data_IF_816135724004
#
_entry.id   IF_816135724004
#
_cell.length_a   1.000
_cell.length_b   1.000
_cell.length_c   1.000
_cell.angle_alpha   90.00
_cell.angle_beta   90.00
_cell.angle_gamma   90.00
#
_symmetry.space_group_name_H-M   'P 1'
#
loop_
_entity.id
_entity.type
_entity.pdbx_description
1 polymer ?
#
# COMPACT_ATOMS: atom_id res chain seq x y z
N UNK A 1 15.37 -2.07 -6.88
CA UNK A 1 15.49 -1.87 -8.71
C UNK A 1 14.25 -1.53 -9.12
N UNK A 2 14.56 -0.75 -10.18
CA UNK A 2 13.68 -0.57 -11.31
C UNK A 2 13.64 -0.74 -12.49
N UNK A 3 12.37 -0.33 -13.79
CA UNK A 3 12.43 -0.82 -15.02
C UNK A 3 11.33 0.33 -15.77
N UNK A 4 11.32 0.68 -16.50
CA UNK A 4 10.68 1.86 -17.27
C UNK A 4 10.76 1.60 -18.72
N UNK A 5 9.75 2.06 -19.24
CA UNK A 5 9.36 2.15 -20.45
C UNK A 5 10.16 3.55 -20.96
N UNK A 6 10.94 4.16 -21.96
CA UNK A 6 11.47 5.67 -22.19
C UNK A 6 10.73 6.25 -22.82
N UNK A 7 9.95 5.37 -23.72
CA UNK A 7 9.20 6.15 -24.75
C UNK A 7 7.18 6.15 -23.91
N UNK A 8 7.16 5.85 -22.48
CA UNK A 8 5.88 5.82 -21.79
C UNK A 8 4.81 4.90 -22.58
N UNK A 9 5.31 3.60 -22.98
CA UNK A 9 4.46 2.84 -23.48
C UNK A 9 3.96 1.42 -22.26
N UNK A 10 3.09 1.31 -21.99
CA UNK A 10 2.45 -0.17 -21.09
C UNK A 10 2.90 -1.03 -21.12
N UNK A 11 3.28 -1.95 -21.31
CA UNK A 11 3.43 -3.50 -21.83
C UNK A 11 3.16 -4.22 -20.35
N UNK A 12 2.72 -5.52 -20.66
CA UNK A 12 2.94 -6.98 -19.82
C UNK A 12 4.29 -7.35 -19.23
N UNK A 13 5.32 -6.86 -20.59
CA UNK A 13 6.11 -7.65 -20.51
C UNK A 13 7.33 -6.60 -19.12
N UNK A 14 6.77 -5.53 -19.71
CA UNK A 14 7.62 -4.78 -17.67
C UNK A 14 7.48 -5.66 -16.50
N UNK A 15 6.16 -5.99 -16.18
CA UNK A 15 5.64 -7.06 -15.20
C UNK A 15 6.98 -8.14 -15.50
N UNK A 16 6.73 -8.58 -16.03
CA UNK A 16 7.78 -9.71 -16.32
C UNK A 16 9.38 -9.60 -15.86
N UNK A 17 9.61 -8.73 -16.56
CA UNK A 17 11.06 -8.28 -16.19
C UNK A 17 11.42 -7.49 -14.70
N UNK A 18 10.32 -7.12 -14.44
CA UNK A 18 9.96 -6.57 -13.04
C UNK A 18 10.26 -7.69 -12.02
N UNK A 19 9.42 -8.31 -12.03
CA UNK A 19 9.50 -9.56 -11.19
C UNK A 19 10.96 -10.70 -11.50
N UNK A 20 11.27 -10.75 -12.88
CA UNK A 20 12.60 -11.22 -13.05
C UNK A 20 13.91 -10.74 -12.11
N UNK A 21 13.86 -9.25 -12.19
CA UNK A 21 14.50 -8.54 -11.44
C UNK A 21 14.62 -8.71 -9.89
N UNK A 22 13.23 -8.55 -9.70
CA UNK A 22 12.89 -9.49 -8.15
C UNK A 22 13.59 -10.38 -7.75
N UNK A 23 13.26 -11.67 -8.60
CA UNK A 23 13.74 -13.16 -8.10
C UNK A 23 15.32 -12.95 -8.39
N UNK A 24 16.06 -12.02 -9.30
CA UNK A 24 17.99 -12.09 -9.18
C UNK A 24 17.95 -11.32 -7.89
N UNK A 25 17.84 -10.16 -7.20
CA UNK A 25 17.57 -9.90 -5.64
C UNK A 25 17.27 -10.96 -4.51
N UNK A 26 17.48 -11.87 -4.85
CA UNK A 26 16.57 -13.15 -3.65
C UNK A 26 18.14 -13.04 -2.54
N UNK A 27 18.93 -12.61 -3.05
CA UNK A 27 20.60 -12.64 -2.18
C UNK A 27 20.46 -11.45 -1.68
N UNK A 28 19.81 -10.42 -1.57
CA UNK A 28 19.27 -9.60 -1.07
C UNK A 28 18.38 -9.39 0.17
N UNK A 29 17.48 -10.59 0.26
CA UNK A 29 16.43 -10.89 1.39
C UNK A 29 17.45 -11.39 2.59
N UNK A 30 16.18 -11.97 3.36
CA UNK A 30 16.20 -12.77 4.74
C UNK A 30 15.51 -14.03 4.61
N UNK A 31 15.17 -15.33 5.13
CA UNK A 31 14.23 -16.16 5.12
C UNK A 31 14.73 -16.51 6.26
N UNK A 32 13.12 -16.78 7.14
CA UNK A 32 12.81 -16.73 8.45
C UNK A 32 12.91 -18.64 8.71
N UNK A 33 13.06 -18.93 9.80
CA UNK A 33 12.97 -20.51 10.40
C UNK A 33 12.55 -21.39 9.83
N UNK A 34 11.13 -20.72 9.38
CA UNK A 34 10.81 -22.17 8.54
C UNK A 34 10.78 -22.23 7.18
N UNK A 35 11.89 -21.61 7.25
CA UNK A 35 12.46 -21.71 4.88
C UNK A 35 11.68 -21.17 4.40
N UNK A 36 11.10 -20.02 4.31
CA UNK A 36 9.92 -20.00 3.46
C UNK A 36 9.16 -18.50 3.41
N UNK A 37 9.18 -18.24 4.60
CA UNK A 37 8.53 -16.69 5.32
C UNK A 37 9.82 -15.43 4.53
N UNK A 38 9.82 -14.74 3.84
CA UNK A 38 10.50 -13.97 3.26
C UNK A 38 10.59 -12.48 4.33
N UNK A 39 11.59 -11.69 4.48
CA UNK A 39 11.53 -10.39 5.35
C UNK A 39 10.79 -9.39 4.75
N UNK A 40 10.39 -9.56 3.24
CA UNK A 40 9.64 -9.10 2.60
C UNK A 40 9.57 -8.32 1.26
N UNK A 41 8.87 -8.35 0.01
CA UNK A 41 9.26 -8.74 -1.22
C UNK A 41 8.22 -7.89 -1.53
N UNK A 42 8.15 -6.99 -2.47
CA UNK A 42 7.22 -6.34 -3.77
C UNK A 42 7.34 -5.45 -4.91
N UNK A 43 6.25 -5.04 -5.53
CA UNK A 43 6.49 -4.45 -6.32
C UNK A 43 5.47 -2.95 -6.64
N UNK A 44 6.10 -2.03 -7.20
CA UNK A 44 5.02 -0.90 -7.21
C UNK A 44 5.04 -0.71 -8.82
N UNK A 45 3.99 -0.35 -9.50
CA UNK A 45 3.64 -0.02 -10.58
C UNK A 45 2.39 1.13 -11.23
N UNK A 46 2.16 0.75 -12.26
CA UNK A 46 1.36 1.93 -12.65
C UNK A 46 0.15 1.24 -12.27
N UNK A 47 -1.45 1.86 -12.15
CA UNK A 47 -2.40 1.17 -12.10
C UNK A 47 -2.81 0.21 -13.13
N UNK A 48 -3.24 -1.16 -13.63
CA UNK A 48 -3.62 -1.97 -14.42
C UNK A 48 -5.00 -1.41 -14.96
N UNK A 49 -5.46 -0.46 -15.33
CA UNK A 49 -6.59 0.31 -15.76
C UNK A 49 -7.86 -0.81 -16.19
N UNK A 50 -6.99 -1.53 -17.84
CA UNK A 50 -7.38 -2.40 -18.54
C UNK A 50 -7.97 -3.64 -17.41
N UNK A 51 -7.39 -4.03 -16.73
CA UNK A 51 -7.49 -5.46 -16.06
C UNK A 51 -8.80 -5.31 -14.95
N UNK A 52 -8.74 -4.12 -14.33
CA UNK A 52 -10.33 -2.77 -13.52
C UNK A 52 -11.05 -3.20 -14.36
N UNK A 53 -11.21 -3.29 -15.55
CA UNK A 53 -12.29 -2.72 -16.13
C UNK A 53 -12.86 -4.00 -16.17
N UNK A 54 -12.19 -4.91 -16.78
CA UNK A 54 -12.78 -6.95 -16.69
C UNK A 54 -13.21 -7.23 -15.51
N UNK A 55 -11.80 -6.68 -14.25
CA UNK A 55 -12.23 -7.51 -13.05
C UNK A 55 -13.10 -7.39 -12.09
N UNK A 56 -13.52 -5.99 -12.38
CA UNK A 56 -14.73 -4.95 -11.23
C UNK A 56 -15.84 -5.75 -11.70
N UNK A 57 -16.82 -5.75 -10.53
CA UNK A 57 -18.35 -5.94 -10.80
C UNK A 57 -19.01 -4.53 -11.09
N UNK A 58 -18.39 -3.26 -10.63
CA UNK A 58 -18.96 -2.44 -10.55
C UNK A 58 -18.35 -1.43 -11.98
N UNK A 59 -18.66 -0.55 -12.18
CA UNK A 59 -18.78 0.29 -13.00
C UNK A 59 -17.48 1.30 -12.94
N UNK A 60 -15.78 1.31 -13.94
CA UNK A 60 -15.36 2.12 -13.39
C UNK A 60 -14.64 3.62 -14.00
N UNK A 61 -14.43 4.47 -13.79
CA UNK A 61 -14.39 5.66 -14.49
C UNK A 61 -13.23 6.15 -15.68
N UNK A 62 -13.24 6.76 -16.69
CA UNK A 62 -12.24 7.06 -17.44
C UNK A 62 -10.60 6.74 -16.43
N UNK A 63 -9.87 6.32 -16.44
CA UNK A 63 -8.73 6.72 -15.78
C UNK A 63 -8.47 8.12 -15.77
N UNK A 64 -7.08 8.07 -14.48
CA UNK A 64 -7.40 10.00 -13.96
C UNK A 64 -8.23 9.63 -12.94
N UNK A 65 -9.94 9.53 -13.49
CA UNK A 65 -10.99 9.82 -12.51
C UNK A 65 -11.08 9.08 -11.29
N UNK A 66 -10.26 8.35 -11.31
CA UNK A 66 -10.62 7.34 -9.95
C UNK A 66 -9.28 7.03 -9.43
N UNK A 67 -9.27 6.89 -8.07
CA UNK A 67 -7.92 6.54 -7.03
C UNK A 67 -8.37 4.86 -6.73
N UNK A 68 -7.18 3.95 -7.00
CA UNK A 68 -7.56 2.42 -5.97
C UNK A 68 -5.91 2.28 -5.43
N UNK A 69 -6.37 1.85 -4.25
CA UNK A 69 -5.82 0.72 -3.17
C UNK A 69 -5.57 -0.20 -2.61
N UNK A 70 -4.65 -0.71 -2.46
CA UNK A 70 -4.53 -1.73 -1.98
C UNK A 70 -4.44 -1.58 -0.34
N UNK A 71 -5.51 -2.48 0.20
CA UNK A 71 -6.15 -2.32 1.88
C UNK A 71 -5.98 -3.78 2.52
N UNK A 72 -5.04 -3.67 3.60
CA UNK A 72 -4.99 -4.65 4.60
C UNK A 72 -5.89 -4.43 5.53
N UNK A 73 -6.51 -5.71 5.99
CA UNK A 73 -7.53 -5.59 6.60
C UNK A 73 -7.90 -6.35 7.60
N UNK A 74 -8.35 -6.90 8.35
CA UNK A 74 -8.90 -7.83 9.94
C UNK A 74 -9.44 -9.22 9.08
N UNK A 75 -8.87 -9.87 9.97
CA UNK A 75 -9.36 -11.62 9.08
C UNK A 75 -10.77 -11.54 10.02
N UNK A 76 -10.93 -11.36 10.82
CA UNK A 76 -12.53 -11.54 11.32
C UNK A 76 -13.31 -10.81 10.81
N UNK A 77 -14.35 -11.57 10.26
CA UNK A 77 -15.50 -10.86 9.70
C UNK A 77 -16.40 -9.25 9.93
N UNK A 78 -16.72 -9.09 11.07
CA UNK A 78 -17.11 -8.25 11.83
C UNK A 78 -16.08 -7.06 12.13
N UNK A 79 -14.73 -7.20 12.42
CA UNK A 79 -13.57 -6.31 12.16
C UNK A 79 -13.30 -5.98 11.39
N UNK A 80 -13.22 -6.55 9.93
CA UNK A 80 -13.03 -6.04 8.40
C UNK A 80 -14.19 -5.30 8.36
N UNK A 81 -15.39 -5.19 8.55
CA UNK A 81 -17.14 -4.67 7.61
C UNK A 81 -16.43 -3.32 8.73
N UNK A 82 -16.18 -2.88 10.07
CA UNK A 82 -16.06 -2.12 10.70
C UNK A 82 -14.79 -0.97 10.00
N UNK A 83 -13.30 -1.58 9.99
CA UNK A 83 -12.79 -0.90 9.25
C UNK A 83 -13.00 -0.30 7.63
N UNK A 84 -14.10 -1.16 7.27
CA UNK A 84 -14.02 -0.80 5.76
C UNK A 84 -15.71 0.44 5.84
N UNK A 85 -16.18 0.48 6.96
CA UNK A 85 -17.17 1.38 7.28
C UNK A 85 -16.80 2.48 7.55
N UNK A 86 -15.54 2.74 8.40
CA UNK A 86 -14.45 3.85 8.76
C UNK A 86 -14.01 4.51 7.74
N UNK A 87 -13.11 3.75 7.03
CA UNK A 87 -12.89 4.22 5.94
C UNK A 87 -13.61 4.80 4.81
N UNK A 88 -14.75 3.91 4.42
CA UNK A 88 -15.93 4.71 3.78
C UNK A 88 -16.02 5.82 4.42
N UNK A 89 -16.79 6.23 5.64
CA UNK A 89 -17.04 7.35 6.01
C UNK A 89 -16.38 8.71 6.14
N UNK A 90 -14.85 8.33 6.22
CA UNK A 90 -13.97 9.72 6.06
C UNK A 90 -13.66 10.36 4.52
N UNK A 91 -13.61 9.15 3.64
CA UNK A 91 -13.72 9.03 2.27
C UNK A 91 -14.75 10.38 2.41
N UNK A 92 -16.64 9.70 2.33
CA UNK A 92 -17.73 10.74 2.24
C UNK A 92 -17.20 11.81 2.90
N UNK A 93 -16.99 12.32 4.09
CA UNK A 93 -16.81 12.90 5.18
C UNK A 93 -15.36 14.57 4.26
N UNK A 94 -15.08 13.76 3.41
CA UNK A 94 -14.39 14.59 1.98
C UNK A 94 -15.28 14.63 0.84
N UNK A 95 -16.17 14.61 0.61
CA UNK A 95 -16.78 14.18 -0.80
C UNK A 95 -16.58 13.70 -1.32
N UNK A 96 -15.74 12.58 -1.49
CA UNK A 96 -15.46 11.57 -2.49
C UNK A 96 -16.63 10.23 -2.28
N UNK A 97 -16.82 9.71 -3.28
CA UNK A 97 -17.54 8.45 -3.79
C UNK A 97 -16.87 7.12 -4.00
N UNK A 98 -17.10 6.17 -3.19
CA UNK A 98 -16.57 5.32 -3.19
C UNK A 98 -17.29 4.14 -4.17
N UNK A 99 -16.63 4.06 -5.17
CA UNK A 99 -17.05 3.23 -6.50
C UNK A 99 -17.38 1.49 -5.93
N UNK A 100 -16.38 0.97 -4.90
CA UNK A 100 -16.75 -0.79 -4.95
C UNK A 100 -15.66 -1.14 -4.19
N UNK A 101 -15.35 -2.20 -3.72
CA UNK A 101 -14.58 -2.89 -2.90
C UNK A 101 -14.76 -4.47 -4.11
N UNK A 102 -13.26 -4.18 -4.25
CA UNK A 102 -13.08 -6.04 -5.06
C UNK A 102 -11.96 -6.85 -4.12
N UNK A 103 -12.10 -8.07 -3.35
CA UNK A 103 -11.31 -9.05 -2.93
C UNK A 103 -10.56 -9.00 -3.64
N UNK A 104 -9.10 -8.90 -3.53
CA UNK A 104 -7.56 -9.27 -4.03
C UNK A 104 -7.56 -10.46 -4.41
N UNK A 105 -7.26 -11.67 -5.52
CA UNK A 105 -7.40 -12.97 -5.55
C UNK A 105 -5.65 -13.41 -5.56
N UNK A 106 -5.81 -13.88 -4.56
CA UNK A 106 -4.44 -14.37 -3.64
C UNK A 106 -3.87 -15.75 -3.47
N UNK A 107 -3.58 -16.02 -3.41
CA UNK A 107 -2.71 -17.84 -3.12
C UNK A 107 -1.96 -17.77 -1.78
N UNK A 108 -2.78 -18.27 -0.49
CA UNK A 108 -2.15 -18.29 0.47
C UNK A 108 -1.66 -19.70 0.82
N UNK A 109 -1.33 -20.60 -0.44
CA UNK A 109 -0.46 -22.32 -0.43
C UNK A 109 1.07 -22.17 -0.29
N UNK A 110 1.06 -20.71 -0.91
CA UNK A 110 2.79 -20.28 -1.37
C UNK A 110 3.32 -19.86 -0.28
N UNK A 111 2.73 -19.05 1.03
CA UNK A 111 3.15 -18.75 2.27
C UNK A 111 3.29 -19.79 2.88
N UNK A 112 4.99 -19.29 3.59
CA UNK A 112 5.13 -19.90 5.10
C UNK A 112 4.54 -20.11 6.23
N UNK A 113 4.78 -20.43 7.48
CA UNK A 113 4.03 -20.76 8.14
C UNK A 113 3.72 -19.36 8.94
N UNK A 114 4.77 -18.72 9.23
CA UNK A 114 5.51 -17.35 10.00
C UNK A 114 4.48 -16.33 9.12
N UNK A 115 4.20 -16.03 7.63
CA UNK A 115 3.38 -15.37 6.84
C UNK A 115 2.38 -15.52 7.07
N UNK A 116 1.51 -16.82 6.93
CA UNK A 116 0.23 -17.74 6.98
C UNK A 116 -0.50 -17.04 8.22
N UNK A 117 0.08 -16.96 9.62
CA UNK A 117 0.10 -16.77 10.94
C UNK A 117 -0.29 -15.09 11.04
N UNK A 118 -0.01 -13.86 10.08
CA UNK A 118 -0.45 -12.85 10.44
C UNK A 118 -0.71 -12.18 8.39
N UNK A 119 -1.24 -13.24 8.02
CA UNK A 119 -1.79 -12.61 6.24
C UNK A 119 -2.55 -11.82 7.06
N UNK A 120 -3.08 -10.85 6.21
CA UNK A 120 -3.61 -9.96 6.69
C UNK A 120 -5.22 -10.48 5.42
N UNK A 121 -6.58 -10.18 5.56
CA UNK A 121 -7.35 -10.13 4.37
C UNK A 121 -7.38 -8.87 3.49
N UNK A 122 -7.06 -8.92 2.34
CA UNK A 122 -6.96 -8.06 0.96
C UNK A 122 -7.89 -7.47 0.26
N UNK A 123 -8.25 -6.46 0.31
CA UNK A 123 -9.20 -5.73 -0.64
C UNK A 123 -8.29 -4.90 -1.36
N UNK A 124 -9.34 -4.46 -2.44
CA UNK A 124 -8.81 -2.89 -3.44
C UNK A 124 -9.93 -2.02 -3.25
N UNK A 125 -10.04 -1.05 -2.34
CA UNK A 125 -10.52 0.03 -2.65
C UNK A 125 -10.94 1.11 -3.93
N UNK A 126 -11.97 1.27 -4.57
CA UNK A 126 -12.24 1.97 -6.12
C UNK A 126 -12.99 3.49 -5.10
N UNK A 127 -12.20 4.59 -5.82
CA UNK A 127 -12.84 6.07 -5.17
C UNK A 127 -12.88 7.14 -6.12
N UNK A 128 -13.53 7.46 -6.55
CA UNK A 128 -13.97 8.75 -7.83
C UNK A 128 -13.97 9.90 -7.14
N UNK A 129 -13.08 10.94 -7.86
CA UNK A 129 -13.75 12.16 -7.81
C UNK A 129 -14.85 12.52 -7.66
N UNK A 130 -15.08 13.82 -6.22
CA UNK A 130 -16.25 14.29 -6.60
C UNK A 130 -17.05 14.85 -7.88
N UNK A 131 -15.94 15.75 -8.70
CA UNK A 131 -15.71 16.09 -10.24
C UNK A 131 -15.15 15.50 -10.99
N UNK A 132 -15.52 15.56 -12.42
CA UNK A 132 -14.68 15.42 -13.30
C UNK A 132 -13.81 16.59 -13.29
N UNK A 133 -14.15 17.39 -12.84
CA UNK A 133 -12.94 18.86 -12.87
C UNK A 133 -12.37 19.33 -12.23
N UNK A 134 -12.51 18.31 -10.79
CA UNK A 134 -11.51 18.41 -9.77
C UNK A 134 -10.28 17.88 -10.10
N UNK A 135 -9.57 19.31 -9.27
CA UNK A 135 -8.18 18.85 -9.53
C UNK A 135 -7.04 17.69 -8.80
N UNK A 136 -6.36 16.88 -9.22
CA UNK A 136 -5.63 15.70 -8.87
C UNK A 136 -4.92 15.88 -7.69
N UNK A 137 -4.75 17.16 -7.58
CA UNK A 137 -3.99 17.57 -5.96
C UNK A 137 -4.88 17.23 -4.85
N UNK A 138 -5.82 17.99 -4.99
CA UNK A 138 -7.02 18.06 -4.25
C UNK A 138 -7.56 16.89 -4.11
N UNK A 139 -7.72 16.14 -4.98
CA UNK A 139 -8.14 14.96 -4.95
C UNK A 139 -7.34 14.01 -3.79
N UNK A 140 -5.94 14.28 -4.24
CA UNK A 140 -5.01 13.03 -3.49
C UNK A 140 -4.64 13.88 -2.01
N UNK A 141 -4.97 14.97 -1.56
CA UNK A 141 -4.91 15.35 -0.56
C UNK A 141 -5.76 14.99 0.47
N UNK A 142 -7.56 15.10 -0.41
CA UNK A 142 -8.70 14.32 0.13
C UNK A 142 -8.33 12.88 0.55
N UNK A 143 -7.72 11.98 0.01
CA UNK A 143 -7.53 10.91 -0.27
C UNK A 143 -6.49 10.59 1.06
N UNK A 144 -5.28 11.69 1.16
CA UNK A 144 -4.36 11.15 2.15
C UNK A 144 -4.90 11.73 3.46
N UNK A 145 -5.74 12.95 3.74
CA UNK A 145 -6.57 13.38 4.55
C UNK A 145 -7.45 11.99 5.15
N UNK A 146 -8.29 11.32 4.51
CA UNK A 146 -9.35 10.09 4.51
C UNK A 146 -8.81 8.55 4.82
N UNK A 147 -7.35 8.81 4.47
CA UNK A 147 -6.57 7.46 4.82
C UNK A 147 -6.44 8.13 6.30
N UNK A 148 -5.10 8.85 6.60
CA UNK A 148 -4.85 9.22 8.08
C UNK A 148 -5.57 9.07 9.29
N UNK A 149 -7.05 9.73 8.77
CA UNK A 149 -8.09 9.92 10.02
C UNK A 149 -8.88 8.29 10.08
N UNK A 150 -8.77 7.46 9.05
CA UNK A 150 -8.97 6.50 9.20
C UNK A 150 -8.16 5.97 10.09
N UNK A 151 -6.71 5.68 9.78
CA UNK A 151 -5.44 5.04 10.07
C UNK A 151 -5.61 5.52 11.77
N UNK A 152 -5.72 6.78 12.03
CA UNK A 152 -5.96 7.05 13.71
C UNK A 152 -7.47 6.33 14.67
N UNK A 153 -8.58 6.40 13.95
CA UNK A 153 -9.94 6.09 14.64
C UNK A 153 -9.72 4.42 14.41
N UNK A 154 -8.99 3.46 13.36
CA UNK A 154 -8.97 2.29 13.72
C UNK A 154 -8.01 1.92 14.54
N UNK A 155 -6.58 2.45 14.67
CA UNK A 155 -5.64 1.76 15.63
C UNK A 155 -5.83 2.47 16.56
N UNK A 156 -6.83 3.31 17.23
CA UNK A 156 -7.11 3.42 18.74
C UNK A 156 -8.18 2.81 19.05
N UNK A 157 -8.68 2.48 17.94
CA UNK A 157 -10.26 1.78 18.85
C UNK A 157 -9.88 -0.13 19.36
N UNK A 158 -10.82 -0.50 19.98
CA UNK A 158 -11.00 -1.53 20.95
C UNK A 158 -10.66 -2.80 19.66
N UNK A 159 -10.55 -2.99 18.66
CA UNK A 159 -10.64 -4.02 17.87
C UNK A 159 -9.45 -5.03 17.94
N UNK A 160 -9.59 -6.09 18.19
CA UNK A 160 -8.30 -7.08 18.85
C UNK A 160 -7.44 -6.79 17.10
N UNK A 161 -7.81 -6.90 16.32
CA UNK A 161 -7.10 -7.01 14.66
C UNK A 161 -6.74 -5.63 14.28
N UNK A 162 -6.90 -4.11 14.93
CA UNK A 162 -6.46 -2.70 14.47
C UNK A 162 -5.30 -3.08 13.51
N UNK A 163 -4.00 -3.93 14.22
CA UNK A 163 -2.79 -3.50 13.45
C UNK A 163 -2.81 -4.19 12.27
N UNK A 164 -4.17 -4.71 11.58
CA UNK A 164 -3.95 -5.05 10.12
C UNK A 164 -4.44 -4.44 9.00
N UNK A 165 -5.30 -3.09 9.95
CA UNK A 165 -5.01 -2.03 9.07
C UNK A 165 -4.09 -0.89 8.32
N UNK A 166 -3.90 -1.49 7.34
CA UNK A 166 -2.82 -0.64 6.09
C UNK A 166 -3.29 -0.91 5.19
N UNK A 167 -2.99 0.35 4.37
CA UNK A 167 -3.15 1.32 3.14
C UNK A 167 -1.28 1.18 2.56
N UNK A 168 -0.69 -0.27 1.48
CA UNK A 168 0.13 -0.03 0.90
C UNK A 168 -0.10 1.05 -0.08
N UNK A 169 -1.08 1.57 -1.06
CA UNK A 169 -1.33 2.51 -1.61
C UNK A 169 -2.56 3.21 -1.99
N UNK A 170 -2.94 4.32 -1.75
CA UNK A 170 -3.69 4.42 -2.12
C UNK A 170 -3.56 6.00 -3.39
N UNK A 171 -4.00 5.88 -4.69
CA UNK A 171 -3.50 6.90 -5.40
C UNK A 171 -4.46 7.05 -6.99
N UNK A 172 -4.32 7.83 -7.71
CA UNK A 172 -4.77 7.98 -8.87
C UNK A 172 -3.67 7.28 -10.08
N UNK A 173 -2.92 6.87 -9.66
CA UNK A 173 -1.34 6.71 -10.67
C UNK A 173 -0.67 5.16 -10.63
N UNK A 174 -0.48 4.89 -9.34
CA UNK A 174 0.22 3.91 -8.94
C UNK A 174 -0.72 2.97 -7.80
N UNK A 175 -0.22 1.45 -8.16
CA UNK A 175 -0.66 0.46 -6.99
C UNK A 175 0.68 -0.04 -6.46
N UNK A 176 0.32 -0.98 -5.20
CA UNK A 176 1.66 -1.11 -4.23
C UNK A 176 1.26 -3.29 -4.25
N UNK A 177 1.82 -4.15 -4.71
CA UNK A 177 1.66 -5.33 -4.05
C UNK A 177 3.20 -5.71 -3.25
N UNK A 178 3.02 -6.02 -2.14
CA UNK A 178 3.93 -6.46 -0.89
C UNK A 178 3.20 -6.94 0.26
N UNK A 179 4.29 -8.01 0.21
CA UNK A 179 3.45 -8.88 1.53
C UNK A 179 5.03 -9.78 2.12
N UNK A 180 5.19 -10.26 3.78
CA UNK A 180 6.03 -11.65 3.86
C UNK A 180 5.79 -12.24 3.19
N UNK A 181 7.03 -12.42 2.10
CA UNK A 181 6.99 -13.55 0.54
C UNK A 181 8.34 -13.07 0.19
N UNK A 182 9.00 -14.16 -0.23
CA UNK A 182 10.47 -14.37 -1.01
C UNK A 182 10.46 -13.99 -2.60
N UNK A 183 10.96 -13.32 -2.99
CA UNK A 183 10.87 -13.09 -4.51
C UNK A 183 10.01 -13.69 -5.20
N UNK A 184 10.45 -14.73 -5.38
CA UNK A 184 9.58 -16.20 -6.87
C UNK A 184 8.36 -16.10 -5.96
N UNK A 185 7.47 -16.00 -5.06
CA UNK A 185 6.04 -16.25 -4.35
C UNK A 185 5.38 -14.82 -4.56
N UNK A 186 5.46 -13.63 -5.18
CA UNK A 186 5.10 -12.37 -5.26
C UNK A 186 4.13 -12.93 -6.79
N UNK A 187 4.50 -12.99 -7.34
CA UNK A 187 3.87 -13.54 -8.50
C UNK A 187 2.80 -15.02 -8.54
N UNK A 188 2.66 -16.04 -7.91
CA UNK A 188 2.53 -16.70 -7.41
C UNK A 188 1.11 -16.78 -6.45
N UNK A 189 1.38 -15.35 -5.45
CA UNK A 189 0.70 -15.25 -4.56
C UNK A 189 -0.72 -14.37 -4.89
N UNK A 190 0.13 -12.95 -6.08
CA UNK A 190 -0.56 -11.91 -6.18
C UNK A 190 -1.39 -12.49 -8.18
N UNK A 191 -2.35 -13.28 -7.75
CA UNK A 191 -2.48 -13.64 -8.87
C UNK A 191 -2.86 -12.56 -10.18
N UNK A 192 -3.15 -11.40 -10.19
CA UNK A 192 -2.92 -10.24 -10.73
C UNK A 192 -1.88 -9.79 -11.46
N UNK A 193 -0.97 -10.08 -11.01
CA UNK A 193 0.23 -10.16 -11.53
C UNK A 193 0.46 -10.46 -12.65
N UNK A 194 0.09 -12.25 -12.69
CA UNK A 194 0.02 -12.64 -14.33
C UNK A 194 -0.62 -12.85 -15.00
N UNK A 195 -1.78 -11.07 -15.01
CA UNK A 195 -2.74 -11.53 -15.72
C UNK A 195 -2.16 -10.65 -17.04
N UNK A 196 -2.17 -11.18 -18.49
CA UNK A 196 -2.18 -10.30 -19.52
C UNK A 196 -2.44 -9.01 -19.39
N UNK A 197 -3.43 -8.72 -18.46
CA UNK A 197 -3.60 -6.93 -18.98
C UNK A 197 -3.29 -6.21 -17.59
N UNK A 198 -2.74 -7.03 -17.15
CA UNK A 198 -1.25 -5.97 -16.18
C UNK A 198 -0.40 -5.34 -16.69
N UNK A 199 -0.61 -4.37 -17.37
CA UNK A 199 -0.11 -3.83 -18.26
C UNK A 199 0.20 -1.95 -17.50
N UNK A 200 2.07 -2.25 -17.45
CA UNK A 200 2.46 -0.55 -16.95
C UNK A 200 3.80 -0.21 -17.91
N UNK A 201 3.95 0.75 -17.38
CA UNK A 201 5.00 1.47 -18.02
C UNK A 201 5.96 1.54 -17.13
N UNK A 202 6.22 1.31 -16.07
CA UNK A 202 7.00 1.63 -14.63
C UNK A 202 6.93 0.23 -13.94
N UNK A 203 8.14 -0.02 -12.95
CA UNK A 203 8.04 -0.93 -12.50
C UNK A 203 8.82 -0.76 -11.16
N UNK A 204 8.75 -0.79 -9.91
CA UNK A 204 9.57 -0.49 -9.00
C UNK A 204 9.52 -1.93 -7.86
N UNK A 205 10.94 -2.30 -7.97
CA UNK A 205 10.99 -3.59 -6.98
C UNK A 205 12.20 -3.66 -6.13
N UNK A 206 11.60 -4.01 -5.04
CA UNK A 206 12.41 -4.26 -3.45
C UNK A 206 12.18 -5.47 -2.91
N UNK A 207 13.56 -6.10 -2.65
CA UNK A 207 13.60 -7.17 -1.54
C UNK A 207 14.27 -6.85 -0.58
N UNK A 208 13.19 -7.27 0.86
CA UNK A 208 13.83 -6.35 2.11
C UNK A 208 14.67 -7.22 2.68
N UNK A 209 15.60 -7.04 3.08
CA UNK A 209 16.30 -7.45 4.69
C UNK A 209 16.02 -6.31 5.77
N UNK A 210 15.38 -7.13 6.88
CA UNK A 210 15.28 -6.63 8.04
C UNK A 210 16.19 -6.89 9.06
N UNK A 211 16.49 -5.64 9.57
CA UNK A 211 18.35 -5.61 10.83
C UNK A 211 17.58 -4.86 11.48
N UNK A 212 16.87 -3.81 11.97
CA UNK A 212 16.00 -3.00 12.98
C UNK A 212 14.79 -2.99 13.42
N UNK A 213 13.96 -4.20 12.76
CA UNK A 213 12.61 -4.59 13.23
C UNK A 213 12.50 -5.87 12.60
N UNK A 214 11.08 -6.06 13.37
CA UNK A 214 10.68 -7.60 13.45
C UNK A 214 10.10 -7.46 11.25
N UNK A 215 10.18 -8.58 10.46
CA UNK A 215 9.25 -8.34 9.56
C UNK A 215 8.00 -8.30 9.86
N UNK A 216 7.12 -7.76 9.41
CA UNK A 216 5.57 -7.54 9.47
C UNK A 216 5.02 -7.10 7.57
N UNK A 217 4.02 -7.43 7.11
CA UNK A 217 3.18 -7.47 5.92
C UNK A 217 3.19 -6.09 5.85
N UNK A 218 2.60 -5.13 6.97
CA UNK A 218 3.25 -3.76 6.06
C UNK A 218 4.39 -2.86 6.27
N UNK A 219 5.26 -3.84 6.59
CA UNK A 219 6.89 -3.11 6.48
C UNK A 219 8.26 -3.49 5.71
N UNK A 220 7.04 -4.62 4.50
CA UNK A 220 7.46 -4.72 2.92
C UNK A 220 7.76 -3.68 2.41
N UNK A 221 8.62 -3.63 1.80
CA UNK A 221 8.59 -2.28 0.61
C UNK A 221 8.10 -2.68 -0.74
N UNK A 222 7.90 -2.37 -2.02
CA UNK A 222 8.40 -0.83 -1.54
C UNK A 222 7.17 0.28 -1.01
N UNK A 223 7.46 1.76 -0.23
CA UNK A 223 6.48 2.49 0.08
C UNK A 223 5.60 2.95 -0.78
N UNK A 224 5.34 4.11 -0.29
CA UNK A 224 3.98 4.57 -1.78
C UNK A 224 5.13 5.50 -2.28
N UNK A 225 5.74 5.95 -2.41
CA UNK A 225 7.05 6.89 -3.15
C UNK A 225 8.33 6.98 -2.99
N UNK A 226 8.93 5.06 -2.08
CA UNK A 226 10.02 5.30 -2.30
C UNK A 226 10.38 4.02 -2.17
N UNK A 227 11.95 3.20 -2.42
CA UNK A 227 12.55 1.83 -1.66
C UNK A 227 13.80 2.16 -1.59
N UNK A 228 14.17 1.42 -0.34
CA UNK A 228 15.72 2.07 -0.01
C UNK A 228 16.56 0.61 0.33
N UNK A 229 17.95 0.32 0.14
CA UNK A 229 18.65 -0.28 0.78
C UNK A 229 19.61 0.08 1.99
N UNK A 230 19.35 1.34 2.39
CA UNK A 230 20.03 2.12 3.31
C UNK A 230 19.60 1.90 4.67
N UNK A 231 20.31 2.60 5.94
CA UNK A 231 19.45 2.72 7.19
C UNK A 231 19.61 4.57 6.92
N UNK A 232 18.04 4.23 7.66
CA UNK A 232 18.30 6.30 7.80
C UNK A 232 18.90 6.54 9.48
N UNK A 233 20.22 6.87 9.47
CA UNK A 233 20.74 6.79 10.73
C UNK A 233 20.23 8.02 11.51
N UNK A 234 19.90 7.60 13.19
CA UNK A 234 19.96 8.76 14.06
C UNK A 234 17.95 8.65 14.05
N UNK A 235 17.63 7.30 13.59
CA UNK A 235 16.16 7.62 13.64
C UNK A 235 15.18 7.96 14.94
N UNK A 236 15.79 7.39 15.82
CA UNK A 236 15.18 7.82 17.18
C UNK A 236 15.15 9.21 17.75
N UNK A 237 16.01 9.61 17.04
CA UNK A 237 16.47 11.11 17.54
C UNK A 237 15.69 12.34 16.18
N UNK A 238 15.74 11.38 15.32
CA UNK A 238 15.07 11.97 13.79
C UNK A 238 13.29 12.13 14.39
N UNK A 239 12.83 10.83 14.90
CA UNK A 239 11.31 10.84 15.12
C UNK A 239 11.25 11.71 16.08
N UNK A 240 11.59 11.71 17.19
CA UNK A 240 11.77 12.45 18.37
C UNK A 240 11.41 14.23 18.13
N UNK A 241 12.52 14.78 17.28
CA UNK A 241 12.59 16.33 16.50
C UNK A 241 11.54 16.39 15.76
N UNK A 242 10.87 15.40 14.85
CA UNK A 242 9.30 15.18 14.17
C UNK A 242 8.16 15.96 15.78
N UNK A 243 8.43 14.66 16.30
CA UNK A 243 7.17 14.73 17.75
C UNK A 243 7.01 16.10 18.07
N UNK A 244 8.71 16.93 18.44
CA UNK A 244 8.38 18.01 19.05
C UNK A 244 7.96 18.90 17.89
N UNK A 245 8.09 18.94 16.92
CA UNK A 245 7.68 20.37 16.03
C UNK A 245 6.08 20.12 15.77
N UNK A 246 5.24 18.96 15.77
CA UNK A 246 4.18 18.52 15.15
C UNK A 246 3.04 19.75 16.22
N UNK A 247 3.76 19.82 17.06
CA UNK A 247 2.58 21.48 17.70
C UNK A 247 2.34 22.42 16.73
N UNK A 248 3.43 22.83 16.21
CA UNK A 248 3.79 24.07 15.52
C UNK A 248 3.30 23.97 13.68
N UNK A 249 2.92 22.84 13.39
CA UNK A 249 2.37 22.40 12.13
C UNK A 249 1.46 22.88 11.65
N UNK A 250 1.47 23.85 10.76
CA UNK A 250 0.42 24.97 9.98
C UNK A 250 0.66 24.51 8.34
N UNK A 251 -0.65 24.85 8.03
CA UNK A 251 -0.78 24.72 6.91
C UNK A 251 -1.90 25.05 5.97
N UNK A 252 -1.70 26.24 4.90
CA UNK A 252 -3.14 26.19 4.18
C UNK A 252 -3.92 24.95 3.57
N UNK A 253 -2.95 24.67 2.85
CA UNK A 253 -3.06 23.47 2.29
C UNK A 253 -4.23 22.50 2.89
N UNK A 254 -4.12 22.08 4.39
CA UNK A 254 -4.96 21.70 5.59
C UNK A 254 -5.45 22.30 6.22
N UNK A 255 -5.82 23.18 5.89
CA UNK A 255 -6.53 24.48 7.56
C UNK A 255 -6.49 23.55 8.98
N UNK A 256 -7.46 23.91 9.05
CA UNK A 256 -7.90 23.06 10.41
C UNK A 256 -7.84 21.34 10.69
N UNK A 257 -7.77 20.48 9.15
CA UNK A 257 -7.49 19.02 9.44
C UNK A 257 -6.20 18.64 9.65
N UNK A 258 -4.99 19.67 9.60
CA UNK A 258 -3.50 19.20 10.34
C UNK A 258 -4.00 18.57 11.31
N UNK A 259 -4.48 18.84 12.69
CA UNK A 259 -4.74 18.72 13.97
C UNK A 259 -5.10 17.04 13.59
N UNK A 260 -6.00 16.49 12.30
CA UNK A 260 -6.50 15.13 12.51
C UNK A 260 -5.72 14.41 11.56
N UNK A 261 -4.49 14.18 11.26
CA UNK A 261 -3.41 13.85 10.77
C UNK A 261 -2.45 13.33 11.65
N UNK A 262 -2.43 14.38 12.83
CA UNK A 262 -1.18 13.85 13.53
C UNK A 262 -1.89 12.78 14.21
N UNK A 263 -0.17 11.76 14.83
CA UNK A 263 0.85 12.20 14.57
C UNK A 263 1.10 11.91 12.99
N UNK A 264 2.04 12.42 12.59
CA UNK A 264 2.53 12.44 11.15
C UNK A 264 3.08 11.18 11.33
N UNK A 265 4.36 10.73 12.16
CA UNK A 265 4.90 9.45 12.42
C UNK A 265 3.96 8.42 13.38
N UNK A 266 4.31 7.39 12.90
CA UNK A 266 3.49 6.45 14.00
C UNK A 266 4.71 5.80 14.77
N UNK A 267 4.33 5.17 15.73
CA UNK A 267 5.37 4.68 16.55
C UNK A 267 5.40 3.18 16.07
N UNK A 268 6.87 2.66 16.60
CA UNK A 268 7.60 1.23 16.37
C UNK A 268 7.36 0.73 14.72
N UNK A 269 7.79 2.10 14.16
CA UNK A 269 8.14 1.69 12.51
C UNK A 269 9.90 2.22 12.05
N UNK A 270 9.70 1.44 11.01
CA UNK A 270 10.82 1.82 10.52
C UNK A 270 11.60 3.05 9.82
N UNK A 271 12.83 3.11 9.87
CA UNK A 271 13.11 4.87 8.98
C UNK A 271 12.21 4.80 7.94
N UNK A 272 11.92 3.94 7.12
CA UNK A 272 11.40 3.94 5.55
C UNK A 272 9.68 4.01 5.84
N UNK A 273 9.42 3.34 7.07
CA UNK A 273 8.04 4.01 7.26
C UNK A 273 7.39 4.58 7.91
N UNK A 274 8.50 5.26 8.33
CA UNK A 274 8.19 6.77 9.28
C UNK A 274 8.39 7.91 8.13
N UNK A 275 9.24 7.69 7.00
CA UNK A 275 9.06 8.87 5.80
C UNK A 275 7.63 8.76 5.30
#
# INVERSE_FOLDING_TARGET
GFICSLEGKKSNDIIHKALKILECLEHRGAVSSDGKTGDGAGILTDIPHELFLKKCSFKIPDFGNYAVGNVFLPNKVNQRTYCESIFEKYLKDQGLKVLGWRVLPVDPSVLGDIAKKTQPFIKQIFVSKSSTSQDDFEFNLKLFISRKKAEHEILNSKISEARFFYLPSLSTKIIIYKGLLIPEDIKLYYKDLTNPLFITRLALVHQRFSTNTFPTWDLAQPFRYMCHNGEINTLRGNVSRMISRESLFESDLFGDEIKSILPVVLPNKSDSASM
#
